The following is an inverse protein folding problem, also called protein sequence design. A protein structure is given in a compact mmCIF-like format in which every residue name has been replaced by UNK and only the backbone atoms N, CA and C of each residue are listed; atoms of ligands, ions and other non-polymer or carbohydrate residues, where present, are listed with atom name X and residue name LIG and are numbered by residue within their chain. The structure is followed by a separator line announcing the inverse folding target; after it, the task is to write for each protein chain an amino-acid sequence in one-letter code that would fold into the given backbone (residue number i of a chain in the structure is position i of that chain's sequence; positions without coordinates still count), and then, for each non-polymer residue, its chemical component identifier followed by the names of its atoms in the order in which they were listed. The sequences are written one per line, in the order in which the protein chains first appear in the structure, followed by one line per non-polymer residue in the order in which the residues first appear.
data_IF_912027802554
#
_entry.id   IF_912027802554
#
_cell.length_a   1.000
_cell.length_b   1.000
_cell.length_c   1.000
_cell.angle_alpha   90.00
_cell.angle_beta   90.00
_cell.angle_gamma   90.00
#
_symmetry.space_group_name_H-M   'P 1'
#
loop_
_entity.id
_entity.type
_entity.pdbx_description
1 polymer ?
#
# COMPACT_ATOMS: atom_id res chain seq x y z
N UNK A 1 -1.45 28.43 -15.09
CA UNK A 1 -2.60 28.61 -14.33
C UNK A 1 -2.31 28.10 -13.32
N UNK A 2 -2.71 28.13 -11.73
CA UNK A 2 -2.75 27.67 -10.55
C UNK A 2 -3.54 26.70 -10.46
N UNK A 3 -3.16 25.41 -10.20
CA UNK A 3 -4.72 24.53 -9.87
C UNK A 3 -5.41 24.88 -8.51
N UNK A 4 -6.37 24.63 -8.81
CA UNK A 4 -7.25 24.64 -7.74
C UNK A 4 -7.57 23.86 -6.35
N UNK A 5 -6.77 24.41 -5.03
CA UNK A 5 -6.96 23.64 -3.75
C UNK A 5 -8.25 23.20 -2.94
N UNK A 6 -8.82 22.44 -2.80
CA UNK A 6 -9.02 22.34 -1.63
C UNK A 6 -9.29 21.42 -0.64
N UNK A 7 -9.30 22.05 0.85
CA UNK A 7 -8.71 21.76 2.24
C UNK A 7 -9.32 21.37 2.80
N UNK A 8 -9.31 19.97 3.80
CA UNK A 8 -10.37 20.08 4.55
C UNK A 8 -9.37 19.82 6.29
N UNK A 9 -9.10 20.65 6.38
CA UNK A 9 -7.35 21.81 7.98
C UNK A 9 -8.24 21.97 8.84
N UNK A 10 -8.60 21.62 9.79
CA UNK A 10 -9.50 22.14 11.06
C UNK A 10 -8.77 23.63 11.07
N UNK A 11 -7.42 22.74 11.59
CA UNK A 11 -6.47 24.08 12.06
C UNK A 11 -5.81 24.82 11.71
N UNK A 12 -6.19 24.62 10.22
CA UNK A 12 -5.10 25.03 8.99
C UNK A 12 -3.63 24.03 8.82
N UNK A 13 -3.14 24.30 7.83
CA UNK A 13 -1.36 24.07 7.04
C UNK A 13 -0.69 24.46 7.86
N UNK A 14 0.15 23.99 8.54
CA UNK A 14 1.83 24.68 8.23
C UNK A 14 2.56 25.13 7.69
N UNK A 15 3.40 25.96 7.64
CA UNK A 15 4.18 26.87 6.67
C UNK A 15 4.60 25.69 5.49
N UNK A 16 5.43 24.87 5.94
CA UNK A 16 5.93 23.74 5.45
C UNK A 16 4.88 22.88 4.46
N UNK A 17 3.65 22.39 5.07
CA UNK A 17 3.05 22.10 3.89
C UNK A 17 2.00 22.71 2.90
N UNK A 18 1.81 24.41 3.39
CA UNK A 18 1.66 25.54 2.44
C UNK A 18 2.76 25.40 1.44
N UNK A 19 3.62 25.59 1.43
CA UNK A 19 4.52 25.75 0.74
C UNK A 19 5.04 24.55 -0.37
N UNK A 20 4.88 22.90 0.35
CA UNK A 20 4.51 21.85 -0.59
C UNK A 20 3.50 22.29 -1.12
N UNK A 21 2.10 22.21 -0.93
CA UNK A 21 0.85 22.31 -1.39
C UNK A 21 1.04 23.23 -2.29
N UNK A 22 1.54 24.97 -2.69
CA UNK A 22 1.56 25.80 -3.12
C UNK A 22 2.43 25.50 -4.45
N UNK A 23 3.49 24.54 -3.98
CA UNK A 23 4.51 23.75 -5.69
C UNK A 23 3.47 23.14 -6.46
N UNK A 24 3.01 22.58 -5.36
CA UNK A 24 2.00 21.35 -6.24
C UNK A 24 0.94 22.01 -7.03
N UNK A 25 0.71 23.22 -6.48
CA UNK A 25 -0.62 23.46 -7.45
C UNK A 25 -0.12 24.34 -8.52
N UNK A 26 1.19 24.88 -8.39
CA UNK A 26 1.79 25.39 -9.86
C UNK A 26 2.53 24.58 -10.61
N UNK A 27 2.90 23.48 -10.30
CA UNK A 27 3.19 22.52 -11.48
C UNK A 27 2.06 22.28 -12.67
N UNK A 28 3.31 22.30 -13.80
CA UNK A 28 2.15 22.21 -14.50
C UNK A 28 1.62 21.06 -15.53
N UNK A 29 -0.03 21.03 -15.94
CA UNK A 29 -0.95 20.29 -15.63
C UNK A 29 -1.87 19.66 -14.58
N UNK A 30 -1.42 20.13 -13.50
CA UNK A 30 -2.23 20.04 -12.24
C UNK A 30 -3.19 20.97 -12.41
N UNK A 31 -4.58 20.01 -12.00
CA UNK A 31 -6.04 21.05 -12.37
C UNK A 31 -6.65 20.97 -11.06
N UNK A 32 -6.26 20.18 -10.49
CA UNK A 32 -7.12 20.26 -8.98
C UNK A 32 -6.05 19.38 -7.66
N UNK A 33 -6.11 19.85 -6.65
CA UNK A 33 -5.48 19.70 -5.65
C UNK A 33 -6.88 19.33 -4.08
N UNK A 34 -7.05 18.35 -3.92
CA UNK A 34 -7.76 17.47 -2.60
C UNK A 34 -6.98 17.07 -1.64
N UNK A 35 -7.00 18.21 -0.37
CA UNK A 35 -6.05 18.18 1.01
C UNK A 35 -7.24 17.50 1.89
N UNK A 36 -6.75 16.20 2.14
CA UNK A 36 -7.10 15.19 3.53
C UNK A 36 -7.43 16.13 4.81
N UNK A 37 -7.34 15.66 6.22
CA UNK A 37 -7.45 16.20 7.31
C UNK A 37 -5.84 15.11 7.82
N UNK A 38 -5.54 14.48 7.21
CA UNK A 38 -4.60 13.73 8.10
C UNK A 38 -2.94 14.70 6.78
N UNK A 39 -3.18 15.28 6.22
CA UNK A 39 -2.14 16.09 5.15
C UNK A 39 -0.87 16.41 6.31
N UNK A 40 0.41 15.81 5.17
CA UNK A 40 1.15 16.02 5.71
C UNK A 40 2.92 15.99 5.09
N UNK A 41 3.72 16.75 5.29
CA UNK A 41 4.98 17.10 4.65
C UNK A 41 5.33 15.38 4.08
N UNK A 42 5.51 15.33 2.27
CA UNK A 42 6.69 14.00 1.85
C UNK A 42 7.67 15.27 1.12
N UNK A 43 8.26 14.09 0.19
CA UNK A 43 9.30 14.69 -0.70
C UNK A 43 8.74 15.23 -2.17
N UNK A 44 8.53 14.88 -2.83
CA UNK A 44 7.63 16.19 -4.06
C UNK A 44 6.06 16.16 -3.63
N UNK A 45 5.54 15.13 -3.52
CA UNK A 45 3.89 15.44 -3.21
C UNK A 45 3.28 14.94 -2.00
N UNK A 46 2.87 15.39 -1.37
CA UNK A 46 2.15 15.37 0.10
C UNK A 46 1.34 14.00 0.54
N UNK A 47 1.74 13.51 1.52
CA UNK A 47 0.48 12.35 1.89
C UNK A 47 -0.83 13.00 2.30
N UNK A 48 -1.89 12.72 1.99
CA UNK A 48 -3.17 13.03 2.43
C UNK A 48 -3.78 14.05 1.42
N UNK A 49 -3.04 13.87 0.02
CA UNK A 49 -3.73 14.62 -0.52
C UNK A 49 -3.94 13.53 -2.59
N UNK A 50 -5.05 14.30 -2.66
CA UNK A 50 -5.73 13.85 -4.00
C UNK A 50 -5.50 15.08 -5.45
N UNK A 51 -4.27 14.73 -6.07
CA UNK A 51 -4.14 15.02 -7.30
C UNK A 51 -4.51 14.63 -8.52
N UNK A 52 -5.12 15.85 -9.25
CA UNK A 52 -5.68 15.35 -10.81
C UNK A 52 -5.04 16.01 -11.31
N UNK A 53 -4.29 15.51 -12.71
CA UNK A 53 -3.90 15.73 -13.62
C UNK A 53 -4.65 15.40 -14.85
N UNK A 54 -4.26 16.04 -16.18
CA UNK A 54 -4.66 15.77 -17.43
C UNK A 54 -4.05 15.07 -18.58
N UNK A 55 -2.48 14.79 -18.23
CA UNK A 55 -1.78 14.32 -19.59
C UNK A 55 -0.50 13.77 -18.69
N UNK A 56 -0.25 14.66 -17.66
CA UNK A 56 1.30 14.10 -16.89
C UNK A 56 0.74 12.93 -15.61
N UNK A 57 1.88 12.08 -15.80
CA UNK A 57 1.78 11.19 -14.29
C UNK A 57 2.57 11.78 -13.15
N UNK A 58 2.39 12.00 -12.18
CA UNK A 58 3.21 12.40 -10.77
C UNK A 58 3.65 10.86 -9.98
N UNK A 59 4.80 10.42 -10.48
CA UNK A 59 4.82 8.93 -9.08
C UNK A 59 5.03 9.02 -8.62
N UNK A 60 5.06 10.28 -7.35
CA UNK A 60 5.22 10.95 -6.03
C UNK A 60 3.61 10.75 -5.63
N UNK A 61 3.19 11.56 -6.68
CA UNK A 61 1.70 11.57 -5.71
C UNK A 61 1.12 10.17 -5.75
N UNK A 62 1.32 8.87 -6.04
CA UNK A 62 0.91 7.75 -5.96
C UNK A 62 1.86 6.99 -4.69
N UNK A 63 2.88 7.57 -4.51
CA UNK A 63 3.93 6.81 -3.25
C UNK A 63 4.81 6.29 -3.71
N UNK A 64 5.61 5.77 -2.52
CA UNK A 64 6.35 4.42 -2.47
C UNK A 64 6.03 3.16 -2.30
N UNK A 65 5.41 2.46 -1.40
CA UNK A 65 4.24 1.75 -1.21
C UNK A 65 3.46 1.90 -2.35
N UNK A 66 3.31 1.38 -3.39
CA UNK A 66 2.01 1.39 -4.30
C UNK A 66 1.11 -0.14 -4.24
N UNK A 67 0.17 0.71 -4.12
CA UNK A 67 -1.01 0.05 -3.39
C UNK A 67 -1.38 -0.42 -1.92
N UNK A 68 0.09 -0.01 -0.80
CA UNK A 68 -0.69 -0.09 0.18
C UNK A 68 -1.80 0.26 0.83
N UNK A 69 -2.21 0.10 1.60
CA UNK A 69 -3.88 0.20 1.93
C UNK A 69 -4.26 -1.20 2.89
N UNK A 70 -5.97 -1.36 3.52
CA UNK A 70 -6.29 -2.09 4.87
C UNK A 70 -7.18 -3.08 3.77
N UNK A 71 -6.86 -4.40 4.85
CA UNK A 71 -8.70 -5.16 4.68
C UNK A 71 -9.23 -5.03 6.10
N UNK A 72 -10.35 -4.99 6.35
CA UNK A 72 -11.08 -4.82 7.30
C UNK A 72 -11.94 -6.34 7.14
N UNK A 73 -12.09 -7.35 7.94
CA UNK A 73 -12.63 -7.82 8.12
C UNK A 73 -13.70 -8.94 9.43
N UNK A 74 -15.17 -8.39 9.22
CA UNK A 74 -15.71 -8.99 10.22
C UNK A 74 -15.79 -10.18 10.68
N UNK A 75 -15.63 -11.12 11.80
CA UNK A 75 -15.42 -12.38 12.04
C UNK A 75 -16.84 -12.86 12.53
N UNK A 76 -17.26 -13.91 12.46
CA UNK A 76 -18.37 -14.30 12.78
C UNK A 76 -18.36 -14.66 14.30
N UNK A 77 -17.92 -13.69 15.21
CA UNK A 77 -17.59 -14.38 16.51
C UNK A 77 -17.41 -13.01 17.34
N UNK A 78 -17.78 -13.04 18.64
CA UNK A 78 -17.64 -11.47 19.44
C UNK A 78 -16.12 -11.33 20.01
N UNK A 79 -15.96 -10.47 20.70
CA UNK A 79 -14.56 -10.25 20.97
C UNK A 79 -14.52 -11.00 22.39
N UNK A 80 -15.33 -11.35 23.05
CA UNK A 80 -14.72 -11.79 24.18
C UNK A 80 -14.75 -13.59 23.92
N UNK A 81 -14.65 -13.95 22.95
CA UNK A 81 -13.48 -15.20 22.08
C UNK A 81 -12.20 -15.34 22.89
N UNK A 82 -11.82 -14.09 23.08
CA UNK A 82 -10.10 -13.95 23.11
C UNK A 82 -10.19 -13.25 24.64
N UNK A 83 -11.04 -13.29 25.47
CA UNK A 83 -11.03 -12.70 27.08
C UNK A 83 -10.15 -13.92 27.47
N UNK A 84 -10.43 -14.91 27.28
CA UNK A 84 -9.41 -15.91 27.58
C UNK A 84 -7.85 -15.56 27.36
N UNK A 85 -6.73 -15.42 28.14
CA UNK A 85 -5.29 -14.75 27.94
C UNK A 85 -4.84 -15.93 27.00
N UNK A 86 -4.96 -17.32 27.52
CA UNK A 86 -4.15 -18.34 26.84
C UNK A 86 -4.47 -18.52 25.27
N UNK A 87 -6.10 -18.22 25.01
CA UNK A 87 -6.31 -18.45 23.88
C UNK A 87 -6.04 -17.22 22.99
N UNK A 88 -6.00 -15.92 23.52
CA UNK A 88 -4.93 -14.94 23.32
C UNK A 88 -3.91 -14.50 22.58
N UNK A 89 -2.94 -15.61 23.56
CA UNK A 89 -1.52 -15.91 23.30
C UNK A 89 -1.16 -16.71 22.30
N UNK A 90 -2.00 -18.04 21.95
CA UNK A 90 -1.92 -18.83 20.82
C UNK A 90 -2.25 -18.11 19.27
N UNK A 91 -3.69 -17.43 19.70
CA UNK A 91 -3.72 -16.95 18.04
C UNK A 91 -2.70 -15.90 17.79
N UNK A 92 -1.82 -14.97 18.84
CA UNK A 92 -1.17 -13.60 18.65
C UNK A 92 0.33 -14.84 18.16
N UNK A 93 0.72 -15.77 18.39
CA UNK A 93 1.26 -16.99 18.40
C UNK A 93 1.21 -17.26 16.87
N UNK A 94 0.35 -18.07 16.63
CA UNK A 94 -0.39 -18.24 15.13
C UNK A 94 0.06 -17.19 14.21
N UNK A 95 -0.37 -15.78 14.96
CA UNK A 95 -0.81 -15.00 13.79
C UNK A 95 0.72 -14.63 13.37
N UNK A 96 1.29 -14.64 13.96
CA UNK A 96 2.99 -14.43 13.82
C UNK A 96 3.84 -15.50 12.76
N UNK A 97 3.62 -16.55 13.25
CA UNK A 97 4.16 -17.88 12.20
C UNK A 97 3.50 -17.70 10.97
N UNK A 98 2.13 -17.16 10.97
CA UNK A 98 1.91 -17.40 9.65
C UNK A 98 1.47 -16.47 8.70
N UNK A 99 1.93 -15.54 9.08
CA UNK A 99 1.71 -13.98 8.69
C UNK A 99 2.93 -13.42 9.18
N UNK A 100 4.60 -13.40 8.53
CA UNK A 100 5.60 -13.25 8.86
C UNK A 100 5.86 -11.75 8.63
N UNK A 101 6.72 -10.61 9.28
CA UNK A 101 6.80 -9.47 8.53
C UNK A 101 8.27 -9.49 7.64
N UNK A 102 8.70 -10.52 7.43
CA UNK A 102 10.19 -10.69 7.19
C UNK A 102 10.15 -11.77 6.01
N UNK A 103 10.97 -11.74 5.01
CA UNK A 103 10.82 -12.98 3.93
C UNK A 103 11.03 -13.93 3.97
N UNK A 104 9.93 -14.59 3.39
CA UNK A 104 9.66 -16.20 3.35
C UNK A 104 11.18 -16.66 2.72
N UNK A 105 11.79 -17.91 3.85
CA UNK A 105 12.91 -18.54 3.16
C UNK A 105 12.65 -18.96 1.66
N UNK A 106 13.72 -18.78 0.99
CA UNK A 106 13.70 -19.04 -0.88
C UNK A 106 13.78 -20.60 -1.00
N UNK A 107 13.19 -21.48 -0.41
CA UNK A 107 13.29 -22.97 -0.08
C UNK A 107 11.84 -22.76 0.05
N UNK A 108 10.51 -23.83 -0.36
CA UNK A 108 9.09 -23.56 -0.11
C UNK A 108 8.84 -22.24 -0.06
N UNK A 109 9.20 -21.43 -0.77
CA UNK A 109 7.88 -19.97 -1.12
C UNK A 109 7.69 -20.36 -2.65
N UNK A 110 6.07 -20.95 -2.63
CA UNK A 110 5.21 -20.92 -3.72
C UNK A 110 5.54 -19.70 -4.86
N UNK A 111 5.06 -20.34 -5.99
CA UNK A 111 5.67 -19.55 -7.00
C UNK A 111 4.11 -18.29 -7.09
N UNK A 112 4.05 -17.11 -7.90
CA UNK A 112 3.34 -15.99 -8.37
C UNK A 112 2.42 -16.48 -8.48
N UNK A 113 1.20 -16.06 -7.82
CA UNK A 113 -0.05 -15.85 -8.94
C UNK A 113 0.31 -15.77 -10.63
N UNK A 114 -0.49 -16.63 -11.51
CA UNK A 114 -0.34 -16.50 -12.86
C UNK A 114 -0.45 -15.13 -13.16
N UNK A 115 -1.33 -14.67 -12.97
CA UNK A 115 -1.32 -13.35 -13.65
C UNK A 115 -0.55 -12.49 -13.08
N UNK A 116 0.16 -12.35 -11.98
CA UNK A 116 1.39 -11.52 -11.23
C UNK A 116 2.36 -12.31 -12.09
N UNK A 117 2.54 -13.61 -12.65
CA UNK A 117 3.63 -14.51 -12.76
C UNK A 117 3.80 -14.01 -14.49
N UNK A 118 2.91 -13.81 -15.10
CA UNK A 118 2.66 -13.56 -16.56
C UNK A 118 3.05 -12.10 -17.03
N UNK A 119 2.47 -11.47 -16.03
CA UNK A 119 2.46 -10.07 -16.71
C UNK A 119 3.78 -9.59 -16.33
N UNK A 120 4.43 -8.71 -17.70
CA UNK A 120 5.77 -8.63 -17.72
C UNK A 120 5.69 -6.52 -17.45
N UNK A 121 7.25 -7.04 -15.72
CA UNK A 121 7.19 -5.34 -15.99
C UNK A 121 8.27 -4.42 -16.47
N UNK A 122 8.16 -3.24 -16.89
CA UNK A 122 8.93 -2.69 -17.91
C UNK A 122 10.30 -2.63 -18.21
N UNK A 123 11.02 -3.14 -16.99
CA UNK A 123 12.64 -3.12 -17.01
C UNK A 123 13.15 -4.38 -16.40
N UNK A 124 14.53 -4.76 -16.98
CA UNK A 124 14.99 -6.77 -17.08
C UNK A 124 14.86 -6.34 -15.26
N UNK A 125 15.62 -5.51 -14.38
CA UNK A 125 15.72 -5.15 -12.96
C UNK A 125 14.49 -5.29 -12.45
N UNK A 126 13.54 -4.97 -12.91
CA UNK A 126 11.82 -5.29 -11.80
C UNK A 126 11.68 -6.68 -12.19
N UNK A 127 12.01 -7.36 -13.10
CA UNK A 127 11.40 -8.71 -13.41
C UNK A 127 12.60 -9.84 -12.85
N UNK A 128 13.81 -9.03 -12.75
CA UNK A 128 14.88 -9.92 -11.48
C UNK A 128 14.55 -9.55 -10.00
N UNK A 129 13.62 -8.91 -9.81
CA UNK A 129 13.29 -8.53 -8.58
C UNK A 129 11.77 -8.82 -7.91
N UNK A 130 10.74 -8.98 -9.01
CA UNK A 130 10.05 -9.73 -9.63
C UNK A 130 10.01 -11.35 -9.01
N UNK A 131 10.80 -11.93 -9.50
CA UNK A 131 11.27 -13.57 -9.75
C UNK A 131 12.02 -13.72 -8.22
N UNK A 132 12.47 -13.24 -7.82
CA UNK A 132 13.32 -13.26 -6.36
C UNK A 132 12.25 -12.44 -4.91
N UNK A 133 12.82 -11.09 -4.92
CA UNK A 133 11.88 -10.69 -3.84
C UNK A 133 10.33 -10.60 -3.86
N UNK A 134 9.80 -10.42 -5.31
CA UNK A 134 8.49 -10.11 -5.21
C UNK A 134 8.39 -11.74 -4.71
N UNK A 135 8.74 -12.80 -5.53
CA UNK A 135 8.24 -13.85 -4.70
C UNK A 135 7.99 -14.54 -3.19
N UNK A 136 9.71 -13.82 -2.49
CA UNK A 136 9.62 -14.23 -1.46
C UNK A 136 8.53 -13.29 -0.57
N UNK A 137 8.67 -12.15 -0.81
CA UNK A 137 7.65 -11.32 0.10
C UNK A 137 6.05 -11.22 0.01
N UNK A 138 5.97 -12.19 -0.55
CA UNK A 138 4.22 -12.38 -0.76
C UNK A 138 3.70 -12.80 0.18
N UNK A 139 2.59 -12.17 0.99
CA UNK A 139 1.60 -12.57 2.04
C UNK A 139 2.81 -12.46 3.05
N UNK A 140 3.80 -11.66 2.94
CA UNK A 140 4.86 -10.82 4.24
C UNK A 140 3.68 -9.54 4.42
N UNK A 141 3.84 -9.06 6.05
CA UNK A 141 3.14 -7.97 6.51
C UNK A 141 4.30 -7.03 6.08
N UNK A 142 5.81 -6.99 6.46
CA UNK A 142 6.78 -6.30 6.00
C UNK A 142 7.01 -5.21 7.17
N UNK A 143 7.34 -4.02 7.13
CA UNK A 143 7.96 -2.88 8.49
C UNK A 143 6.97 -1.90 7.95
N UNK A 144 7.50 -0.61 8.87
CA UNK A 144 7.15 0.75 9.12
C UNK A 144 5.56 0.89 9.92
N UNK A 145 4.41 1.09 8.71
CA UNK A 145 3.13 1.71 9.70
C UNK A 145 2.34 0.12 9.25
N UNK A 146 2.46 -1.22 8.94
CA UNK A 146 2.61 -2.10 8.65
C UNK A 146 1.74 -3.10 9.28
N UNK A 147 0.75 -3.45 9.91
CA UNK A 147 -0.06 -4.28 10.98
C UNK A 147 -0.87 -4.88 10.50
N UNK A 148 -1.39 -6.15 11.37
CA UNK A 148 -2.05 -6.90 11.52
C UNK A 148 -2.83 -7.08 13.05
N UNK A 149 -4.17 -6.44 13.07
CA UNK A 149 -4.69 -6.13 14.50
C UNK A 149 -5.93 -7.34 14.54
N UNK A 150 -6.36 -7.30 15.69
CA UNK A 150 -7.84 -7.79 16.03
C UNK A 150 -8.06 -6.72 17.16
N UNK A 151 -9.71 -6.37 16.80
CA UNK A 151 -10.07 -5.02 17.51
C UNK A 151 -11.86 -5.89 17.87
N UNK A 152 -11.95 -4.93 18.54
CA UNK A 152 -14.23 -5.32 18.80
C UNK A 152 -14.06 -3.66 18.62
N UNK A 153 -15.56 -3.78 17.84
CA UNK A 153 -16.40 -2.75 17.68
C UNK A 153 -17.09 -2.70 18.96
N UNK A 154 -18.16 -1.44 18.53
CA UNK A 154 -19.01 -1.01 19.57
C UNK A 154 -19.83 -1.60 19.80
N UNK A 155 -20.93 -2.70 19.29
CA UNK A 155 -21.62 -3.97 19.40
C UNK A 155 -20.69 -5.03 20.02
N UNK A 156 -19.67 -4.64 20.06
CA UNK A 156 -18.79 -6.08 20.93
C UNK A 156 -18.31 -7.18 19.91
N UNK A 157 -18.51 -6.95 18.59
CA UNK A 157 -17.80 -7.91 17.38
C UNK A 157 -16.45 -7.92 17.14
N UNK A 158 -15.81 -9.33 16.78
CA UNK A 158 -14.72 -9.42 16.21
C UNK A 158 -14.37 -8.88 15.26
N UNK A 159 -13.05 -8.37 14.69
CA UNK A 159 -12.49 -7.45 14.07
C UNK A 159 -11.17 -8.05 14.04
N UNK A 160 -10.70 -8.45 11.82
CA UNK A 160 -9.47 -8.37 11.96
C UNK A 160 -9.26 -7.10 11.13
N UNK A 161 -8.01 -6.36 11.17
CA UNK A 161 -7.51 -5.19 10.53
C UNK A 161 -6.20 -6.03 10.18
N UNK A 162 -6.25 -5.64 8.84
CA UNK A 162 -4.80 -5.49 7.72
C UNK A 162 -4.38 -4.26 7.34
N UNK A 163 -3.11 -3.67 7.62
CA UNK A 163 -2.65 -2.83 6.94
C UNK A 163 -1.49 -3.76 5.90
N UNK A 164 -0.93 -3.57 4.72
CA UNK A 164 0.26 -3.66 4.26
C UNK A 164 0.55 -3.06 2.74
N UNK A 165 1.25 -3.31 1.84
CA UNK A 165 1.25 -2.94 0.45
C UNK A 165 2.30 -3.76 -0.37
N UNK A 166 2.72 -3.03 -1.40
CA UNK A 166 3.51 -3.94 -2.45
C UNK A 166 5.12 -4.56 -2.11
N UNK A 167 5.29 -3.95 -0.80
CA UNK A 167 6.88 -4.71 -0.22
C UNK A 167 7.48 -4.05 -1.20
N UNK A 168 8.70 -4.45 -1.84
CA UNK A 168 10.04 -4.35 -1.96
C UNK A 168 9.55 -4.13 -3.53
N UNK A 169 8.68 -4.09 -4.39
CA UNK A 169 8.46 -4.25 -5.33
C UNK A 169 7.94 -2.66 -5.70
N UNK A 170 6.78 -2.09 -4.96
CA UNK A 170 6.72 -1.07 -5.15
C UNK A 170 7.82 0.12 -5.20
N UNK A 171 8.73 0.20 -4.07
CA UNK A 171 9.71 1.48 -4.22
C UNK A 171 10.33 1.09 -5.01
N UNK A 172 10.95 -0.08 -5.73
CA UNK A 172 11.99 -0.16 -6.31
C UNK A 172 11.15 -0.04 -7.91
N UNK A 173 9.50 -0.08 -7.89
CA UNK A 173 9.05 0.44 -9.12
C UNK A 173 9.08 1.84 -9.27
N UNK A 174 8.89 2.65 -8.74
CA UNK A 174 8.45 4.34 -7.70
C UNK A 174 9.81 4.91 -8.51
N UNK A 175 11.08 4.21 -7.70
CA UNK A 175 12.39 4.92 -7.77
C UNK A 175 13.17 4.69 -9.59
N UNK A 176 12.55 3.17 -10.49
CA UNK A 176 12.74 3.26 -12.14
C UNK A 176 12.27 4.34 -12.41
N UNK A 177 10.88 4.64 -12.39
CA UNK A 177 10.36 5.14 -13.20
C UNK A 177 10.17 7.04 -12.76
N UNK A 178 10.81 6.88 -11.63
CA UNK A 178 11.26 8.34 -11.11
C UNK A 178 12.51 8.72 -11.76
N UNK A 179 13.49 7.80 -12.16
CA UNK A 179 14.57 7.72 -12.83
C UNK A 179 14.40 8.14 -13.80
N UNK A 180 13.45 7.81 -14.91
CA UNK A 180 13.04 8.41 -16.46
C UNK A 180 12.74 9.76 -16.11
N UNK A 181 11.83 10.32 -15.71
CA UNK A 181 10.77 11.08 -15.14
C UNK A 181 11.57 12.52 -15.40
N UNK A 182 10.83 13.25 -16.37
CA UNK A 182 11.54 14.83 -16.36
C UNK A 182 11.26 15.45 -15.08
N UNK A 183 11.66 16.57 -15.03
CA UNK A 183 11.32 17.21 -13.89
C UNK A 183 10.72 18.86 -14.39
N UNK A 184 9.63 18.76 -13.67
CA UNK A 184 8.92 20.42 -14.12
C UNK A 184 9.33 21.43 -13.30
N UNK A 185 9.48 23.32 -14.07
CA UNK A 185 9.89 23.90 -13.07
C UNK A 185 9.74 24.02 -11.87
N UNK A 186 8.83 23.22 -11.02
CA UNK A 186 8.14 23.02 -9.46
C UNK A 186 9.30 22.58 -8.69
N UNK A 187 9.87 22.08 -9.74
CA UNK A 187 10.82 20.70 -9.01
C UNK A 187 10.26 19.25 -9.06
N UNK A 188 8.86 19.32 -9.37
CA UNK A 188 8.47 17.76 -9.20
C UNK A 188 8.79 16.87 -10.63
N UNK A 189 8.57 15.42 -10.32
CA UNK A 189 9.00 14.71 -11.27
C UNK A 189 7.91 14.46 -12.13
N UNK A 190 7.73 14.35 -13.37
CA UNK A 190 6.86 13.84 -14.10
C UNK A 190 6.94 12.85 -15.65
N UNK A 191 5.62 12.21 -16.08
CA UNK A 191 6.10 11.44 -16.96
C UNK A 191 4.60 11.98 -17.65
N UNK A 192 4.76 12.55 -19.09
CA UNK A 192 3.83 12.21 -19.72
C UNK A 192 3.19 10.88 -19.82
N UNK A 193 1.98 10.67 -19.94
CA UNK A 193 1.33 9.52 -19.96
C UNK A 193 1.10 8.93 -21.06
N UNK A 194 0.89 9.27 -22.32
CA UNK A 194 0.65 8.98 -23.66
C UNK A 194 2.52 8.72 -24.39
N UNK A 195 3.43 8.79 -23.25
CA UNK A 195 4.83 8.50 -23.60
C UNK A 195 4.91 6.83 -23.54
N UNK A 196 6.34 6.17 -24.08
CA UNK A 196 6.33 5.00 -23.65
C UNK A 196 6.49 5.05 -22.10
N UNK A 197 7.39 5.26 -21.13
CA UNK A 197 7.85 5.71 -20.59
C UNK A 197 6.31 5.71 -19.40
N UNK A 198 5.62 6.57 -19.53
CA UNK A 198 4.15 6.92 -18.87
C UNK A 198 3.29 5.59 -19.13
N UNK A 199 3.43 5.41 -20.08
CA UNK A 199 2.59 3.63 -20.54
C UNK A 199 3.15 2.30 -19.74
N UNK A 200 4.63 2.30 -19.33
CA UNK A 200 5.50 1.26 -18.49
C UNK A 200 4.94 1.71 -17.14
N UNK A 201 5.22 2.93 -16.52
CA UNK A 201 4.93 3.28 -15.42
C UNK A 201 3.55 2.66 -14.83
N UNK A 202 2.71 3.13 -15.79
CA UNK A 202 1.09 2.63 -15.51
C UNK A 202 0.80 1.27 -15.63
N UNK A 203 1.44 0.49 -15.98
CA UNK A 203 1.39 -0.66 -16.15
C UNK A 203 2.30 -1.38 -14.98
N UNK A 204 3.04 -0.82 -14.62
CA UNK A 204 3.77 -1.54 -13.54
C UNK A 204 3.58 -1.28 -12.23
N UNK A 205 2.69 -0.29 -12.19
CA UNK A 205 2.24 0.38 -11.21
C UNK A 205 0.63 -0.39 -10.86
N UNK A 206 -0.19 -1.03 -12.12
CA UNK A 206 -1.25 -1.38 -12.19
C UNK A 206 -0.45 -3.06 -11.78
N UNK A 207 0.89 -3.27 -11.74
CA UNK A 207 1.02 -4.75 -11.43
C UNK A 207 1.02 -4.84 -10.02
N UNK A 208 1.89 -3.54 -9.51
CA UNK A 208 2.58 -3.60 -8.15
C UNK A 208 0.73 -3.21 -7.55
N UNK A 209 -0.05 -2.77 -7.44
CA UNK A 209 -1.58 -2.63 -6.86
C UNK A 209 -2.14 -4.08 -6.97
N UNK A 210 -1.63 -4.54 -7.56
CA UNK A 210 -2.61 -6.32 -7.80
C UNK A 210 -1.49 -7.13 -7.06
N UNK A 211 -0.28 -6.71 -6.98
CA UNK A 211 0.28 -7.72 -6.00
C UNK A 211 0.38 -7.71 -4.40
N UNK A 212 -0.01 -6.08 -4.48
CA UNK A 212 -0.04 -5.90 -3.14
C UNK A 212 -1.39 -6.22 -2.57
N UNK A 213 -3.03 -6.58 -3.32
CA UNK A 213 -4.19 -7.11 -3.28
C UNK A 213 -4.22 -8.50 -2.95
N UNK A 214 -3.03 -9.40 -3.70
CA UNK A 214 -3.22 -10.59 -3.60
C UNK A 214 -2.32 -11.01 -2.35
N UNK A 215 -1.26 -10.50 -2.31
CA UNK A 215 -0.32 -10.34 -0.50
C UNK A 215 -1.54 -10.00 0.75
N UNK A 216 -2.16 -9.50 0.25
CA UNK A 216 -3.57 -8.68 1.51
C UNK A 216 -4.28 -10.12 1.71
N UNK A 217 -5.08 -10.27 0.45
CA UNK A 217 -5.60 -11.48 0.61
C UNK A 217 -4.91 -12.80 1.06
N UNK A 218 -3.68 -13.25 0.64
CA UNK A 218 -2.75 -14.13 1.34
C UNK A 218 -2.80 -14.38 2.52
N UNK A 219 -2.67 -13.14 3.30
CA UNK A 219 -2.45 -12.79 4.85
C UNK A 219 -3.85 -12.28 5.45
N UNK A 220 -5.07 -12.47 4.70
CA UNK A 220 -6.18 -12.69 5.38
C UNK A 220 -6.63 -13.81 5.57
N UNK A 221 -6.28 -14.45 4.53
CA UNK A 221 -6.88 -16.02 4.47
C UNK A 221 -5.43 -16.76 5.87
N UNK A 222 -4.66 -16.41 5.43
CA UNK A 222 -4.08 -17.13 6.59
C UNK A 222 -4.21 -16.57 8.16
N UNK A 223 -4.34 -15.63 8.23
CA UNK A 223 -5.06 -14.86 9.63
C UNK A 223 -6.56 -15.30 9.81
N UNK A 224 -7.56 -15.53 8.91
CA UNK A 224 -8.98 -15.88 9.36
C UNK A 224 -8.93 -17.11 9.50
N UNK A 225 -7.69 -18.57 8.85
CA UNK A 225 -8.19 -19.76 9.31
C UNK A 225 -7.89 -20.28 10.58
N UNK A 226 -7.14 -19.20 11.43
CA UNK A 226 -6.39 -19.29 13.23
C UNK A 226 -7.82 -19.40 13.81
N UNK A 227 -9.15 -18.61 13.10
CA UNK A 227 -10.03 -18.42 13.91
C UNK A 227 -11.36 -19.44 13.93
N UNK A 228 -11.21 -19.96 12.95
CA UNK A 228 -12.26 -21.27 12.72
C UNK A 228 -11.91 -22.12 14.02
N UNK A 229 -10.66 -22.96 14.55
CA UNK A 229 -10.75 -23.78 15.33
C UNK A 229 -11.22 -23.12 17.03
N UNK A 230 -11.29 -21.72 17.04
CA UNK A 230 -12.06 -21.62 18.16
C UNK A 230 -13.16 -21.18 18.24
N UNK A 231 -14.05 -21.38 16.89
CA UNK A 231 -15.09 -20.92 16.94
C UNK A 231 -15.83 -22.33 17.30
N UNK A 232 -15.52 -23.33 16.84
CA UNK A 232 -15.96 -24.79 16.96
C UNK A 232 -15.72 -25.19 18.53
N UNK A 233 -14.83 -24.65 19.41
CA UNK A 233 -15.53 -24.84 20.97
C UNK A 233 -16.84 -24.53 21.50
N UNK A 234 -17.79 -24.44 20.35
CA UNK A 234 -19.27 -24.86 20.49
C UNK A 234 -19.84 -25.66 21.50
N UNK A 235 -19.51 -26.98 22.02
CA UNK A 235 -19.85 -27.99 22.07
C UNK A 235 -19.80 -28.18 23.31
#
# INVERSE_FOLDING_TARGET
MSARIAAWLPDGAGAALDASLARLARTEDVAHVAVMPDAHVADDVCVGTVTATTRRLLPAAVGGDIGCGMVALRLRADADLLADRDRAARLLSGLCRRVPHVLHPAAGTPPLPDDLAEARLGAPRLEAMKRREGRMELGTLGRGNHFLEVQRDEEGALWLLLHSGSRAMGPAIREHHEALAARDPSGVRFLEADSEAGRAYLADAAWAASYARASRARMAAEAAGLFAPLTDDRA
#
